data_IF_159336636540
#
_entry.id   IF_159336636540
#
_cell.length_a   1.000
_cell.length_b   1.000
_cell.length_c   1.000
_cell.angle_alpha   90.00
_cell.angle_beta   90.00
_cell.angle_gamma   90.00
#
_symmetry.space_group_name_H-M   'P 1'
#
loop_
_entity.id
_entity.type
_entity.pdbx_description
1 polymer ?
#
# COMPACT_ATOMS: atom_id res chain seq x y z
N UNK A 1 1.21 80.91 -12.90
CA UNK A 1 0.76 80.07 -11.99
C UNK A 1 0.94 78.64 -12.76
N UNK A 2 2.01 77.73 -12.44
CA UNK A 2 2.16 76.64 -12.76
C UNK A 2 1.73 75.34 -11.78
N UNK A 3 1.01 74.82 -12.02
CA UNK A 3 0.29 73.62 -11.47
C UNK A 3 0.56 72.30 -11.25
N UNK A 4 1.79 71.80 -10.97
CA UNK A 4 2.45 70.45 -10.61
C UNK A 4 1.14 69.57 -10.32
N UNK A 5 1.43 68.60 -11.47
CA UNK A 5 0.46 67.14 -11.09
C UNK A 5 1.60 66.35 -10.26
N UNK A 6 0.78 65.80 -9.45
CA UNK A 6 1.45 64.65 -8.78
C UNK A 6 0.88 63.31 -8.94
N UNK A 7 1.61 62.34 -10.06
CA UNK A 7 1.09 61.47 -10.06
C UNK A 7 1.66 60.29 -9.31
N UNK A 8 0.69 59.69 -8.49
CA UNK A 8 0.89 58.79 -7.40
C UNK A 8 1.14 57.42 -8.07
N UNK A 9 2.42 56.76 -8.67
CA UNK A 9 1.98 55.41 -8.61
C UNK A 9 1.48 54.73 -8.03
N UNK A 10 0.77 53.58 -7.78
CA UNK A 10 0.27 52.67 -7.17
C UNK A 10 1.24 51.52 -8.14
N UNK A 11 2.34 51.10 -7.01
CA UNK A 11 2.97 49.85 -7.37
C UNK A 11 2.20 48.39 -6.76
N UNK A 12 1.70 47.99 -7.70
CA UNK A 12 0.84 47.06 -7.86
C UNK A 12 2.38 45.65 -6.92
N UNK A 13 2.10 45.60 -6.22
CA UNK A 13 3.22 44.50 -5.71
C UNK A 13 2.33 42.72 -6.10
N UNK A 14 3.04 42.19 -6.65
CA UNK A 14 2.66 40.46 -7.20
C UNK A 14 2.45 39.65 -6.27
N UNK A 15 0.80 39.37 -6.24
CA UNK A 15 0.68 38.40 -5.15
C UNK A 15 1.49 37.14 -5.41
N UNK A 16 2.26 35.88 -4.41
CA UNK A 16 2.35 34.86 -4.59
C UNK A 16 1.58 34.20 -5.65
N UNK A 17 1.81 33.82 -6.34
CA UNK A 17 0.96 32.47 -7.40
C UNK A 17 1.01 31.63 -6.03
N UNK A 18 -0.33 31.09 -5.10
CA UNK A 18 0.16 30.06 -4.56
C UNK A 18 -0.29 28.74 -5.18
N UNK A 19 0.69 27.44 -5.45
CA UNK A 19 0.69 26.67 -6.11
C UNK A 19 -0.35 26.11 -5.93
N UNK A 20 -1.45 25.89 -6.27
CA UNK A 20 -2.38 25.22 -6.68
C UNK A 20 -2.82 23.60 -6.02
N UNK A 21 -3.53 22.84 -5.83
CA UNK A 21 -3.45 21.51 -5.09
C UNK A 21 -3.67 20.73 -7.13
N UNK A 22 -3.64 20.06 -6.86
CA UNK A 22 -3.28 19.14 -8.51
C UNK A 22 -3.71 18.03 -8.42
N UNK A 23 -4.34 17.32 -9.45
CA UNK A 23 -4.64 15.68 -9.49
C UNK A 23 -3.99 15.23 -9.61
N UNK A 24 -3.59 13.73 -9.42
CA UNK A 24 -2.68 12.90 -9.91
C UNK A 24 -3.02 11.43 -10.09
N UNK A 25 -2.53 10.36 -10.86
CA UNK A 25 -3.25 9.04 -10.96
C UNK A 25 -1.58 8.41 -10.44
N UNK A 26 -1.94 7.41 -9.64
CA UNK A 26 -0.44 6.27 -9.14
C UNK A 26 -0.41 5.90 -10.60
N UNK A 27 0.93 5.68 -10.91
CA UNK A 27 1.77 4.82 -12.16
C UNK A 27 1.68 3.20 -11.49
N UNK A 28 0.69 2.70 -11.85
CA UNK A 28 0.68 0.77 -11.15
C UNK A 28 1.67 0.59 -11.74
N UNK A 29 3.01 0.66 -13.09
CA UNK A 29 4.01 0.15 -12.83
C UNK A 29 5.52 0.64 -12.22
N UNK A 30 5.55 1.76 -11.81
CA UNK A 30 6.19 2.39 -10.79
C UNK A 30 5.89 2.38 -9.78
N UNK A 31 4.66 2.11 -9.12
CA UNK A 31 4.47 1.80 -7.89
C UNK A 31 4.29 0.33 -7.06
N UNK A 32 4.60 0.11 -6.11
CA UNK A 32 5.51 -0.71 -5.72
C UNK A 32 5.05 -0.69 -3.88
N UNK A 33 4.50 -2.36 -3.73
CA UNK A 33 4.24 -2.67 -1.84
C UNK A 33 5.33 -3.47 -1.97
N UNK A 34 6.21 -3.32 -0.88
CA UNK A 34 7.25 -4.39 -0.42
C UNK A 34 6.56 -4.79 0.93
N UNK A 35 6.58 -5.95 1.33
CA UNK A 35 6.17 -6.59 2.64
C UNK A 35 7.11 -7.60 3.01
N UNK A 36 7.39 -7.65 4.40
CA UNK A 36 8.11 -8.29 5.20
C UNK A 36 7.38 -8.79 6.58
N UNK A 37 7.68 -10.09 6.85
CA UNK A 37 6.84 -11.10 7.72
C UNK A 37 8.22 -12.02 8.07
N UNK A 38 8.02 -11.77 10.15
CA UNK A 38 9.21 -12.75 10.43
C UNK A 38 8.34 -14.78 9.87
N UNK A 39 9.87 -15.39 9.80
CA UNK A 39 9.22 -16.72 9.23
C UNK A 39 10.28 -17.32 9.87
N UNK A 40 9.30 -18.28 11.00
CA UNK A 40 9.95 -19.36 12.56
C UNK A 40 11.10 -18.91 13.19
N UNK A 41 11.03 -17.30 13.03
CA UNK A 41 12.83 -16.56 13.75
C UNK A 41 13.44 -16.86 13.49
N UNK A 42 13.93 -17.76 12.19
CA UNK A 42 15.11 -17.84 11.14
C UNK A 42 15.48 -16.52 10.19
N UNK A 43 14.42 -16.26 9.48
CA UNK A 43 14.19 -14.69 8.29
C UNK A 43 13.32 -14.21 8.36
N UNK A 44 13.48 -12.85 8.10
CA UNK A 44 12.04 -12.45 7.59
C UNK A 44 11.45 -12.50 6.10
N UNK A 45 10.58 -13.35 5.61
CA UNK A 45 10.07 -13.57 4.46
C UNK A 45 9.10 -12.24 3.62
N UNK A 46 9.90 -12.24 2.09
CA UNK A 46 9.94 -11.15 1.79
C UNK A 46 9.40 -11.42 0.73
N UNK A 47 8.02 -9.90 -0.03
CA UNK A 47 7.34 -10.47 -1.03
C UNK A 47 6.66 -8.92 -1.39
N UNK A 48 6.23 -8.71 -2.35
CA UNK A 48 6.17 -7.19 -3.27
C UNK A 48 4.66 -7.49 -4.07
N UNK A 49 3.87 -6.68 -3.94
CA UNK A 49 2.80 -6.22 -4.45
C UNK A 49 3.14 -5.33 -5.52
N UNK A 50 2.40 -5.42 -6.88
CA UNK A 50 2.41 -4.44 -8.43
C UNK A 50 1.43 -4.55 -8.87
N UNK A 51 0.75 -3.18 -9.50
CA UNK A 51 -0.25 -2.42 -10.16
C UNK A 51 -1.01 -1.93 -9.18
N UNK A 52 -0.84 -1.85 -8.13
CA UNK A 52 -1.31 -0.56 -7.53
C UNK A 52 -1.67 0.70 -8.05
N UNK A 53 -3.08 1.06 -8.27
CA UNK A 53 -3.66 2.10 -8.69
C UNK A 53 -4.44 3.26 -7.40
N UNK A 54 -5.12 4.32 -8.24
CA UNK A 54 -5.05 5.24 -6.93
C UNK A 54 -5.20 6.64 -7.47
N UNK A 55 -5.88 7.68 -6.52
CA UNK A 55 -6.24 8.79 -6.83
C UNK A 55 -4.85 9.67 -6.07
N UNK A 56 -4.63 11.06 -6.10
CA UNK A 56 -3.83 11.66 -5.34
C UNK A 56 -4.14 12.98 -5.54
N UNK A 57 -4.81 13.95 -5.04
CA UNK A 57 -4.82 15.40 -4.51
C UNK A 57 -3.80 15.81 -3.97
N UNK A 58 -2.52 16.90 -4.40
CA UNK A 58 -1.43 17.44 -3.55
C UNK A 58 -1.06 18.43 -4.41
N UNK A 59 -0.55 19.21 -3.09
CA UNK A 59 0.21 20.65 -3.28
C UNK A 59 1.45 20.23 -2.82
N UNK A 60 2.75 20.39 -3.37
CA UNK A 60 3.67 20.03 -2.19
C UNK A 60 4.13 21.75 -0.76
N UNK A 61 3.37 22.94 -1.60
CA UNK A 61 3.46 23.71 -0.50
C UNK A 61 2.68 23.70 0.48
N UNK A 62 1.27 22.94 0.66
CA UNK A 62 0.37 22.77 1.36
C UNK A 62 -0.15 21.59 1.32
N UNK A 63 0.43 20.65 1.71
CA UNK A 63 -0.04 18.85 2.29
C UNK A 63 -1.38 18.85 3.10
N UNK A 64 -1.80 20.11 3.57
CA UNK A 64 -3.65 20.18 4.80
C UNK A 64 -4.41 19.58 3.55
N UNK A 65 -4.36 19.75 2.17
CA UNK A 65 -5.71 19.93 1.36
C UNK A 65 -5.03 18.31 0.57
N UNK A 66 -4.29 17.49 1.04
CA UNK A 66 -3.81 16.33 -0.16
C UNK A 66 -5.04 15.16 0.30
N UNK A 67 -5.43 14.71 -0.41
CA UNK A 67 -6.11 13.60 -0.60
C UNK A 67 -5.89 12.15 -1.20
N UNK A 68 -5.56 11.57 -0.63
CA UNK A 68 -5.30 9.80 -1.24
C UNK A 68 -6.30 8.59 -1.11
N UNK A 69 -6.01 8.00 -2.60
CA UNK A 69 -6.97 7.05 -2.39
C UNK A 69 -6.53 5.97 -3.12
N UNK A 70 -6.14 5.14 -2.82
CA UNK A 70 -5.10 3.77 -3.15
C UNK A 70 -5.71 2.40 -3.69
N UNK A 71 -5.99 1.35 -4.32
CA UNK A 71 -6.18 -0.04 -4.37
C UNK A 71 -4.63 -0.73 -4.85
N UNK A 72 -4.53 -1.76 -4.12
CA UNK A 72 -3.49 -2.91 -4.35
C UNK A 72 -4.10 -4.40 -4.50
N UNK A 73 -4.42 -4.67 -5.98
CA UNK A 73 -4.69 -5.75 -6.16
C UNK A 73 -3.55 -6.75 -5.56
N UNK A 74 -4.35 -7.56 -4.39
CA UNK A 74 -3.84 -8.73 -3.36
C UNK A 74 -3.62 -9.93 -4.55
N UNK A 75 -4.15 -10.11 -5.80
CA UNK A 75 -3.95 -11.36 -5.99
C UNK A 75 -2.43 -11.10 -7.03
N UNK A 76 -1.74 -10.07 -7.11
CA UNK A 76 -0.67 -9.69 -7.21
C UNK A 76 0.75 -10.02 -6.17
N UNK A 77 0.83 -10.04 -5.19
CA UNK A 77 1.34 -10.50 -4.39
C UNK A 77 2.84 -11.97 -5.18
N UNK A 78 4.10 -11.52 -5.35
CA UNK A 78 4.64 -12.12 -5.39
C UNK A 78 5.76 -12.32 -4.13
N UNK A 79 6.45 -13.76 -4.11
CA UNK A 79 7.26 -14.14 -2.54
C UNK A 79 8.16 -14.18 -3.54
N UNK A 80 8.51 -14.77 -4.72
CA UNK A 80 9.75 -15.10 -5.67
C UNK A 80 9.46 -16.56 -5.56
N UNK A 81 8.73 -17.63 -5.25
CA UNK A 81 8.57 -18.72 -5.25
C UNK A 81 7.16 -19.49 -5.31
N UNK A 82 6.76 -20.19 -5.97
CA UNK A 82 5.48 -20.34 -6.55
C UNK A 82 4.77 -21.11 -5.27
N UNK A 83 4.97 -21.74 -4.46
CA UNK A 83 4.68 -22.04 -3.49
C UNK A 83 4.27 -21.14 -2.23
N UNK A 84 5.35 -20.46 -2.30
CA UNK A 84 4.96 -19.28 -1.32
C UNK A 84 4.23 -18.26 -1.98
N UNK A 85 3.79 -18.26 -3.55
CA UNK A 85 2.96 -17.45 -3.64
C UNK A 85 1.53 -18.04 -3.40
N UNK A 86 0.95 -19.45 -3.92
CA UNK A 86 0.20 -20.01 -3.65
C UNK A 86 -0.36 -19.88 -1.79
N UNK A 87 0.47 -20.24 -1.01
CA UNK A 87 0.15 -20.02 0.33
C UNK A 87 -0.09 -18.70 0.72
N UNK A 88 0.73 -17.56 0.41
CA UNK A 88 0.13 -16.00 0.60
C UNK A 88 -1.39 -16.03 -0.11
N UNK A 89 -1.37 -16.81 -0.72
CA UNK A 89 -3.09 -15.98 -1.51
C UNK A 89 -3.92 -16.98 -0.82
N UNK A 90 -3.79 -17.84 -0.59
CA UNK A 90 -4.85 -18.58 0.25
C UNK A 90 -5.86 -18.21 0.74
N UNK A 91 -6.88 -18.76 1.13
CA UNK A 91 -8.32 -18.55 2.17
C UNK A 91 -8.00 -18.66 3.57
N UNK A 92 -6.59 -18.86 4.02
CA UNK A 92 -6.35 -18.88 5.46
C UNK A 92 -5.45 -17.95 5.69
N UNK A 93 -4.82 -16.93 4.18
CA UNK A 93 -3.91 -16.36 4.71
C UNK A 93 -4.40 -14.94 3.72
N UNK A 94 -4.01 -14.41 2.57
CA UNK A 94 -5.09 -13.40 2.23
C UNK A 94 -6.13 -13.14 1.50
N UNK A 95 -6.72 -14.68 1.37
CA UNK A 95 -7.86 -14.81 0.98
C UNK A 95 -8.56 -14.01 -0.69
N UNK A 96 -7.29 -13.68 -1.68
CA UNK A 96 -7.26 -13.27 -2.74
C UNK A 96 -8.81 -13.47 -3.62
N UNK A 97 -9.33 -14.80 -2.82
CA UNK A 97 -10.51 -15.38 -3.60
C UNK A 97 -11.77 -14.23 -3.47
N UNK A 98 -12.08 -14.26 -2.09
CA UNK A 98 -12.92 -13.31 -1.43
C UNK A 98 -12.43 -12.08 -1.76
N UNK A 99 -11.01 -11.30 -1.05
CA UNK A 99 -10.69 -10.21 -0.80
C UNK A 99 -9.22 -10.17 -1.72
N UNK A 100 -10.08 -9.79 -3.30
CA UNK A 100 -8.93 -9.67 -4.18
C UNK A 100 -7.92 -8.12 -4.36
N UNK A 101 -8.53 -6.90 -3.30
CA UNK A 101 -7.77 -5.82 -3.53
C UNK A 101 -7.52 -5.47 -1.82
N UNK A 102 -6.84 -4.82 -1.30
CA UNK A 102 -7.02 -4.22 0.02
C UNK A 102 -6.63 -2.61 -0.87
N UNK A 103 -7.28 -1.66 0.26
CA UNK A 103 -7.65 -0.15 -0.06
C UNK A 103 -7.24 0.37 1.06
N UNK A 104 -6.22 2.17 0.66
CA UNK A 104 -6.49 2.97 1.37
C UNK A 104 -7.16 3.79 1.52
N UNK A 105 -7.39 4.83 2.14
CA UNK A 105 -8.28 6.34 1.89
C UNK A 105 -7.77 7.02 3.50
N UNK A 106 -7.04 8.02 3.07
CA UNK A 106 -6.39 8.80 3.96
C UNK A 106 -7.64 10.22 4.67
N UNK A 107 -7.23 9.79 5.53
CA UNK A 107 -8.41 10.41 6.37
C UNK A 107 -7.32 12.07 7.29
N UNK A 108 -6.41 12.14 7.30
CA UNK A 108 -5.47 13.11 8.04
C UNK A 108 -3.84 12.89 7.60
N UNK A 109 -3.60 14.30 7.48
CA UNK A 109 -2.38 14.44 7.00
C UNK A 109 -1.48 15.13 7.95
N UNK A 110 -0.70 14.88 8.83
CA UNK A 110 0.28 15.87 9.85
C UNK A 110 1.80 15.74 9.05
N UNK A 111 1.69 17.34 8.53
CA UNK A 111 3.04 17.48 7.85
C UNK A 111 4.23 17.60 8.87
N UNK A 112 5.20 17.19 8.62
CA UNK A 112 6.34 17.49 9.77
C UNK A 112 7.17 18.29 9.62
N UNK A 113 7.52 18.30 8.06
CA UNK A 113 8.36 19.26 7.33
C UNK A 113 8.16 19.30 5.69
N UNK A 114 9.00 20.15 5.04
CA UNK A 114 9.12 20.06 3.82
C UNK A 114 8.90 18.94 2.66
N UNK A 115 9.12 17.94 3.70
CA UNK A 115 9.86 16.14 3.24
C UNK A 115 8.77 15.04 3.67
N UNK A 116 8.41 15.88 4.77
CA UNK A 116 8.13 14.56 5.74
C UNK A 116 6.37 14.53 6.38
N UNK A 117 5.59 13.86 5.82
CA UNK A 117 4.50 13.38 6.59
C UNK A 117 3.86 12.36 7.31
N UNK A 118 2.88 12.05 7.97
CA UNK A 118 1.79 11.21 8.83
C UNK A 118 0.73 11.14 8.13
N UNK A 119 0.78 10.24 7.03
CA UNK A 119 -0.29 9.90 6.11
C UNK A 119 -1.27 9.15 6.96
N UNK A 120 -2.47 9.36 7.87
CA UNK A 120 -3.44 8.49 8.63
C UNK A 120 -4.86 8.38 7.87
N UNK A 121 -5.34 7.01 7.97
CA UNK A 121 -6.52 6.35 7.13
C UNK A 121 -6.94 5.62 7.44
N UNK A 122 -8.46 5.24 6.72
CA UNK A 122 -8.42 3.75 6.67
C UNK A 122 -8.11 2.68 5.62
N UNK A 123 -7.48 1.59 6.24
CA UNK A 123 -7.07 0.23 5.33
C UNK A 123 -7.85 -0.13 5.69
N UNK A 124 -8.41 -0.73 4.67
CA UNK A 124 -9.49 -2.34 4.24
C UNK A 124 -8.42 -3.17 3.50
N UNK A 125 -8.26 -4.41 4.55
CA UNK A 125 -7.86 -5.84 4.44
C UNK A 125 -8.37 -6.74 4.72
N UNK A 126 -8.17 -7.19 4.12
CA UNK A 126 -9.13 -9.55 3.98
C UNK A 126 -10.52 -8.93 4.52
N UNK A 127 -11.17 -7.86 3.82
CA UNK A 127 -12.36 -7.46 4.63
C UNK A 127 -12.74 -6.79 5.85
N UNK A 128 -11.40 -6.45 6.70
CA UNK A 128 -11.82 -5.55 7.94
C UNK A 128 -11.17 -4.53 7.60
N UNK A 129 -11.48 -3.24 8.10
CA UNK A 129 -11.43 -1.75 8.51
C UNK A 129 -10.89 -1.65 9.37
N UNK A 130 -9.42 -0.84 9.47
CA UNK A 130 -8.91 -0.41 10.78
C UNK A 130 -8.43 1.11 9.94
N UNK A 131 -7.76 1.87 10.96
CA UNK A 131 -6.93 3.32 11.15
C UNK A 131 -5.77 2.52 10.71
N UNK A 132 -5.06 2.49 10.13
CA UNK A 132 -3.49 2.90 9.60
C UNK A 132 -2.85 4.32 9.24
N UNK A 133 -1.48 4.26 9.91
CA UNK A 133 -0.28 5.47 9.44
C UNK A 133 0.45 4.90 8.92
N UNK A 134 0.88 5.73 8.05
CA UNK A 134 1.89 5.80 7.59
C UNK A 134 2.74 6.81 7.33
N UNK A 135 4.10 6.82 7.24
CA UNK A 135 5.55 7.53 7.28
C UNK A 135 5.96 7.87 6.19
N UNK A 136 5.56 9.27 5.08
CA UNK A 136 5.63 9.59 3.96
C UNK A 136 6.45 10.42 3.58
N UNK A 137 7.77 10.40 2.69
CA UNK A 137 8.82 11.06 2.62
C UNK A 137 8.36 11.48 0.76
N UNK A 138 7.86 12.93 0.63
CA UNK A 138 7.96 13.41 -0.64
C UNK A 138 9.10 13.24 -1.20
N UNK A 139 9.95 12.30 -2.38
CA UNK A 139 10.94 12.94 -2.57
C UNK A 139 11.24 13.89 -3.99
N UNK A 140 10.52 14.03 -5.01
CA UNK A 140 10.22 15.24 -5.66
C UNK A 140 9.24 15.15 -6.54
N UNK A 141 9.11 16.53 -7.37
CA UNK A 141 7.50 16.88 -8.30
C UNK A 141 8.79 17.42 -9.33
N UNK A 142 8.63 17.06 -10.26
CA UNK A 142 9.23 17.18 -12.19
C UNK A 142 8.27 16.61 -12.83
N UNK A 143 8.75 17.24 -14.21
CA UNK A 143 8.65 16.21 -15.71
C UNK A 143 9.37 15.14 -15.66
N UNK A 144 8.88 14.37 -15.88
CA UNK A 144 9.83 12.81 -16.55
C UNK A 144 10.72 13.07 -17.41
N UNK A 145 12.23 12.75 -17.25
CA UNK A 145 12.79 12.99 -18.74
C UNK A 145 12.60 12.20 -19.69
N UNK A 146 11.80 11.28 -19.49
CA UNK A 146 11.35 10.18 -20.54
C UNK A 146 9.57 10.97 -21.51
N UNK A 147 9.81 10.72 -22.60
CA UNK A 147 8.58 10.78 -23.40
C UNK A 147 7.22 10.45 -22.52
N UNK A 148 6.15 10.55 -22.51
CA UNK A 148 5.76 11.85 -23.38
C UNK A 148 6.22 13.14 -22.11
N UNK A 149 6.94 13.45 -21.34
CA UNK A 149 7.85 14.36 -20.03
C UNK A 149 6.38 14.85 -19.37
N UNK A 150 5.88 14.15 -18.93
CA UNK A 150 4.51 13.90 -17.95
C UNK A 150 4.86 14.75 -16.38
N UNK A 151 4.45 15.67 -15.81
CA UNK A 151 5.02 15.74 -14.56
C UNK A 151 4.63 14.73 -13.52
N UNK A 152 5.24 13.77 -12.50
CA UNK A 152 5.71 12.82 -12.09
C UNK A 152 5.70 13.90 -10.53
N UNK A 153 5.16 13.37 -9.51
CA UNK A 153 5.33 13.25 -8.04
C UNK A 153 5.70 11.93 -7.28
N UNK A 154 7.33 12.05 -6.65
CA UNK A 154 7.74 10.65 -6.11
C UNK A 154 7.48 10.77 -4.70
N UNK A 155 7.23 9.63 -4.38
CA UNK A 155 7.05 9.41 -2.89
C UNK A 155 7.71 7.92 -2.30
N UNK A 156 8.37 8.06 -1.02
CA UNK A 156 8.39 6.97 -0.58
C UNK A 156 7.41 6.41 0.92
N UNK A 157 6.82 5.51 1.41
CA UNK A 157 6.25 5.28 2.45
C UNK A 157 6.58 4.00 3.42
N UNK A 158 6.67 3.96 4.58
CA UNK A 158 7.01 2.88 5.45
C UNK A 158 5.62 2.69 6.67
N UNK A 159 5.48 1.44 6.77
CA UNK A 159 4.81 1.48 7.88
C UNK A 159 4.36 -0.16 8.66
N UNK A 160 4.40 -0.45 9.67
CA UNK A 160 4.00 -1.51 10.41
C UNK A 160 2.36 -1.61 10.37
N UNK A 161 2.30 -2.50 10.16
CA UNK A 161 1.16 -3.09 10.52
C UNK A 161 0.69 -5.21 10.99
N UNK A 162 -0.06 -5.34 12.13
CA UNK A 162 -0.64 -6.62 12.61
C UNK A 162 -1.36 -7.18 11.61
N UNK A 163 -1.25 -8.48 11.06
CA UNK A 163 -1.95 -8.92 10.68
C UNK A 163 -3.48 -10.06 11.27
N UNK A 164 -3.36 -9.79 12.36
CA UNK A 164 -4.10 -10.43 13.39
C UNK A 164 -5.20 -9.16 13.82
N UNK A 165 -4.84 -7.92 13.36
CA UNK A 165 -6.37 -6.98 13.37
C UNK A 165 -6.92 -6.96 12.08
N UNK A 166 -6.03 -8.25 10.98
CA UNK A 166 -7.48 -8.04 10.06
C UNK A 166 -7.66 -9.38 9.86
N UNK A 167 -8.11 -10.08 11.22
CA UNK A 167 -8.67 -11.67 10.93
C UNK A 167 -7.26 -12.66 10.29
N UNK A 168 -6.25 -12.25 9.83
CA UNK A 168 -5.32 -13.34 9.13
C UNK A 168 -4.15 -14.13 10.17
N UNK A 169 -5.06 -14.66 10.70
CA UNK A 169 -4.52 -15.72 12.13
C UNK A 169 -3.55 -17.06 11.62
N UNK A 170 -3.64 -17.42 10.32
CA UNK A 170 -2.96 -18.69 10.27
C UNK A 170 -1.28 -18.80 10.62
N UNK A 171 -0.61 -20.14 11.28
CA UNK A 171 0.59 -20.13 11.23
C UNK A 171 1.05 -19.32 12.45
N UNK A 172 0.52 -18.92 13.37
CA UNK A 172 1.15 -18.21 14.47
C UNK A 172 2.05 -18.63 14.98
N UNK A 173 2.47 -19.57 15.17
CA UNK A 173 3.75 -20.12 15.58
C UNK A 173 5.19 -19.77 14.76
N UNK A 174 4.90 -19.94 13.35
CA UNK A 174 6.04 -19.90 11.93
C UNK A 174 5.81 -18.45 11.46
N UNK A 175 4.44 -18.02 11.40
CA UNK A 175 4.33 -16.47 10.92
C UNK A 175 4.32 -15.07 11.61
N UNK A 176 5.11 -14.10 11.69
CA UNK A 176 5.06 -12.93 12.81
C UNK A 176 3.90 -12.28 12.85
N UNK A 177 3.79 -11.59 13.87
CA UNK A 177 2.36 -10.99 13.60
C UNK A 177 2.30 -9.73 13.23
N UNK A 178 3.46 -8.77 13.34
CA UNK A 178 4.00 -7.48 12.85
C UNK A 178 4.15 -7.72 11.57
N UNK A 179 4.11 -7.01 10.43
CA UNK A 179 4.26 -7.28 8.69
C UNK A 179 4.75 -5.66 8.41
N UNK A 180 5.83 -5.71 8.15
CA UNK A 180 6.49 -4.15 7.97
C UNK A 180 6.02 -3.81 6.53
N UNK A 181 5.92 -2.55 6.27
CA UNK A 181 5.91 -2.33 4.54
C UNK A 181 6.54 -1.03 4.85
N UNK A 182 7.17 -1.65 2.90
CA UNK A 182 7.97 -0.18 2.22
C UNK A 182 6.98 -0.49 1.21
N UNK A 183 6.41 1.36 0.68
CA UNK A 183 6.05 1.22 -0.67
C UNK A 183 6.53 2.40 -1.52
N UNK A 184 6.66 2.48 -2.56
CA UNK A 184 7.34 3.50 -3.13
C UNK A 184 6.31 3.79 -4.89
N UNK A 185 5.85 5.04 -4.69
CA UNK A 185 5.32 5.98 -5.75
C UNK A 185 5.57 7.16 -6.59
N UNK A 186 5.08 6.44 -7.82
CA UNK A 186 5.00 7.29 -8.53
C UNK A 186 3.68 7.62 -9.45
N UNK A 187 3.35 9.02 -9.24
CA UNK A 187 1.98 9.89 -9.46
C UNK A 187 2.24 10.46 -10.56
N UNK A 188 1.32 10.42 -11.85
CA UNK A 188 1.26 10.99 -12.93
C UNK A 188 0.10 12.07 -12.82
N UNK A 189 0.45 13.34 -13.22
CA UNK A 189 -0.49 14.71 -13.07
C UNK A 189 -1.49 14.00 -13.75
N UNK A 190 -2.24 14.34 -13.70
CA UNK A 190 -4.18 14.31 -13.70
C UNK A 190 -4.85 15.21 -13.97
N UNK A 191 -5.15 16.05 -14.65
CA UNK A 191 -6.75 16.47 -14.47
C UNK A 191 -8.07 16.09 -13.70
N UNK A 192 -8.46 15.28 -14.29
CA UNK A 192 -9.42 14.60 -14.22
C UNK A 192 -10.01 13.94 -12.63
N UNK A 193 -8.37 14.09 -12.06
CA UNK A 193 -8.23 13.34 -10.81
C UNK A 193 -9.39 14.65 -9.69
N UNK A 194 -9.35 15.54 -9.76
CA UNK A 194 -9.89 16.64 -9.02
C UNK A 194 -11.30 16.53 -8.87
N UNK A 195 -12.13 16.38 -10.09
CA UNK A 195 -13.20 16.23 -10.54
C UNK A 195 -14.10 14.60 -10.04
N UNK A 196 -12.80 14.03 -10.28
CA UNK A 196 -13.13 12.36 -9.46
C UNK A 196 -13.21 12.18 -8.69
N UNK A 197 -11.98 12.61 -7.14
CA UNK A 197 -11.83 12.09 -5.72
C UNK A 197 -12.55 12.58 -5.25
N UNK A 198 -13.61 13.32 -5.71
CA UNK A 198 -14.48 13.90 -4.75
C UNK A 198 -16.31 13.40 -5.04
N UNK A 199 -16.18 12.67 -6.20
CA UNK A 199 -17.53 11.70 -6.85
C UNK A 199 -17.42 11.43 -6.44
N UNK A 200 -16.40 10.10 -5.84
CA UNK A 200 -16.10 8.65 -4.84
C UNK A 200 -16.26 8.71 -3.82
N UNK A 201 -16.54 9.17 -2.87
CA UNK A 201 -16.32 8.68 -1.31
C UNK A 201 -15.46 7.18 -1.26
N UNK A 202 -14.98 7.03 -0.23
CA UNK A 202 -14.68 6.12 -0.01
C UNK A 202 -15.70 4.68 0.13
N UNK A 203 -15.09 3.54 -0.05
CA UNK A 203 -15.98 2.63 0.27
C UNK A 203 -16.16 2.45 1.82
N UNK A 204 -17.57 2.65 1.81
CA UNK A 204 -18.34 2.16 3.53
C UNK A 204 -17.39 1.08 3.78
N UNK A 205 -17.17 0.66 4.90
CA UNK A 205 -16.69 -0.22 4.93
C UNK A 205 -17.46 -1.46 5.52
N UNK A 206 -17.39 -2.60 4.50
CA UNK A 206 -18.49 -3.69 4.78
C UNK A 206 -18.45 -4.25 6.06
N UNK A 207 -19.23 -4.30 7.18
CA UNK A 207 -19.99 -4.42 8.16
C UNK A 207 -19.06 -6.70 8.29
N UNK A 208 -18.16 -6.52 9.05
CA UNK A 208 -18.14 -7.60 9.13
C UNK A 208 -18.67 -8.78 9.38
N UNK A 209 -19.68 -9.95 8.66
CA UNK A 209 -20.13 -10.82 9.47
C UNK A 209 -19.52 -11.53 10.96
N UNK A 210 -19.59 -11.81 11.71
CA UNK A 210 -19.00 -12.28 12.97
C UNK A 210 -18.64 -14.10 12.57
N UNK A 211 -17.50 -13.88 13.06
CA UNK A 211 -16.38 -15.12 13.04
C UNK A 211 -17.47 -16.10 12.91
N UNK A 212 -18.04 -16.91 12.01
CA UNK A 212 -17.96 -18.79 11.54
C UNK A 212 -17.57 -19.44 12.86
N UNK A 213 -18.05 -20.08 13.87
CA UNK A 213 -17.12 -21.09 14.56
C UNK A 213 -17.13 -22.03 13.29
N UNK A 214 -16.03 -22.52 12.46
CA UNK A 214 -15.39 -23.32 12.12
C UNK A 214 -14.50 -24.43 12.99
N UNK A 215 -15.09 -24.42 14.07
CA UNK A 215 -14.34 -26.19 14.49
C UNK A 215 -14.85 -27.05 13.87
N UNK A 216 -14.31 -27.64 12.54
CA UNK A 216 -14.22 -28.43 11.80
C UNK A 216 -12.85 -28.72 12.27
N UNK A 217 -12.56 -30.38 12.33
CA UNK A 217 -11.31 -30.85 12.27
C UNK A 217 -10.44 -30.64 11.07
N UNK A 218 -9.34 -30.58 11.23
CA UNK A 218 -8.54 -30.67 10.33
C UNK A 218 -8.43 -31.84 9.41
N UNK A 219 -8.36 -32.02 8.17
CA UNK A 219 -8.18 -33.36 7.16
C UNK A 219 -6.81 -34.02 7.91
N UNK A 220 -6.80 -35.56 8.23
CA UNK A 220 -5.69 -35.69 8.19
C UNK A 220 -4.61 -35.64 7.30
N UNK A 221 -2.95 -34.94 7.75
CA UNK A 221 -2.12 -35.08 6.99
C UNK A 221 -1.85 -36.24 6.25
N UNK A 222 -1.56 -36.41 4.79
CA UNK A 222 -1.82 -37.28 4.26
C UNK A 222 0.06 -36.87 3.46
N UNK A 223 1.34 -36.34 4.23
CA UNK A 223 2.12 -36.40 3.36
C UNK A 223 3.33 -37.02 4.50
N UNK A 224 3.22 -37.90 5.84
CA UNK A 224 4.24 -38.55 6.02
C UNK A 224 4.79 -39.49 4.78
N UNK A 225 5.92 -39.33 4.47
CA UNK A 225 6.55 -40.12 3.12
C UNK A 225 7.11 -41.72 3.74
N UNK A 226 6.54 -42.27 3.49
CA UNK A 226 6.69 -43.84 3.44
C UNK A 226 8.01 -43.94 3.76
N UNK A 227 8.94 -44.64 5.25
CA UNK A 227 10.35 -44.83 5.21
C UNK A 227 10.29 -46.08 4.02
N UNK A 228 11.59 -45.89 3.63
CA UNK A 228 12.63 -46.59 2.60
C UNK A 228 12.44 -48.06 3.28
N UNK A 229 12.01 -49.20 2.46
CA UNK A 229 12.36 -50.59 2.95
C UNK A 229 13.60 -50.97 3.13
N UNK A 230 13.71 -51.69 4.47
CA UNK A 230 15.25 -52.25 5.26
C UNK A 230 15.84 -53.05 3.80
N UNK A 231 17.23 -52.85 3.82
CA UNK A 231 17.98 -53.49 2.95
C UNK A 231 18.30 -55.21 3.52
N UNK A 232 17.72 -56.08 2.77
CA UNK A 232 17.65 -57.56 2.99
C UNK A 232 18.82 -57.89 3.25
N UNK A 233 18.87 -58.92 4.32
CA UNK A 233 20.20 -59.36 4.83
C UNK A 233 20.43 -60.58 3.40
N UNK A 234 21.93 -60.30 3.24
CA UNK A 234 22.27 -60.88 2.16
C UNK A 234 22.67 -62.45 2.77
N UNK A 235 22.31 -63.63 2.91
CA UNK A 235 22.78 -64.75 3.38
C UNK A 235 24.11 -65.16 3.09
N UNK A 236 24.78 -65.52 3.84
CA UNK A 236 26.18 -65.91 3.14
C UNK A 236 26.39 -67.55 2.85
N UNK A 237 26.52 -67.77 1.59
CA UNK A 237 26.72 -69.32 1.42
C UNK A 237 28.02 -69.68 1.87
N UNK A 238 27.71 -71.04 2.45
CA UNK A 238 28.53 -71.84 3.08
C UNK A 238 29.95 -72.44 2.06
#
# INVERSE_FOLDING_TARGET
MAGAWLLLGVLASPSPLLAQAAGYRLDPVHTRVLFGVSHAGFSTALGTVSGSTGMLVFDPDDWSSARLQVEVPLARADMGDARWNRAVLAGNMLDTARFPTASFVSSRIEQADPTHARVCGTLTLHGVARDQCLDVTFNQLRRDPVPPFRRTAGFSATATLKRSDFGIDAWKSMIGDEVELRIEVEAVRDGDVLDTIDAHPAPEAIPVPPPTDDSAPAPPDESEPTPPPEPGTVDKPS
#
